data_IF_526472859628
#
_entry.id   IF_526472859628
#
_cell.length_a   1.000
_cell.length_b   1.000
_cell.length_c   1.000
_cell.angle_alpha   90.00
_cell.angle_beta   90.00
_cell.angle_gamma   90.00
#
_symmetry.space_group_name_H-M   'P 1'
#
loop_
_entity.id
_entity.type
_entity.pdbx_description
1 polymer ?
#
# COMPACT_ATOMS: atom_id res chain seq x y z
N UNK A 1 6.11 21.63 7.90
CA UNK A 1 5.07 20.29 7.10
C UNK A 1 6.02 19.01 6.73
N UNK A 2 6.12 17.60 7.17
CA UNK A 2 6.67 17.04 6.95
C UNK A 2 6.79 16.51 5.49
N UNK A 3 8.17 16.58 4.75
CA UNK A 3 8.27 16.44 3.29
C UNK A 3 8.31 15.26 3.07
N UNK A 4 7.17 14.42 2.81
CA UNK A 4 6.76 13.63 1.96
C UNK A 4 6.64 14.04 0.80
N UNK A 5 7.76 13.76 -0.32
CA UNK A 5 8.01 14.16 -2.23
C UNK A 5 6.29 12.93 -2.45
N UNK A 6 5.93 13.75 -3.42
CA UNK A 6 4.92 13.27 -4.48
C UNK A 6 4.53 12.39 -4.11
N UNK A 7 5.51 11.15 -4.61
CA UNK A 7 5.66 9.67 -4.33
C UNK A 7 5.69 8.55 -3.06
N UNK A 8 5.69 9.58 -2.08
CA UNK A 8 5.40 9.05 -0.43
C UNK A 8 4.22 8.96 0.34
N UNK A 9 3.17 8.20 -0.33
CA UNK A 9 1.67 8.42 -0.03
C UNK A 9 1.72 7.78 1.32
N UNK A 10 0.79 7.79 2.23
CA UNK A 10 0.69 7.50 3.51
C UNK A 10 -1.24 7.05 3.64
N UNK A 11 -1.17 5.69 3.82
CA UNK A 11 -2.26 5.08 4.45
C UNK A 11 -2.99 4.63 5.76
N UNK A 12 -2.79 6.44 6.40
CA UNK A 12 -2.80 5.93 7.34
C UNK A 12 -3.63 4.95 8.84
N UNK A 13 -4.48 4.40 7.72
CA UNK A 13 -4.85 3.22 9.03
C UNK A 13 -5.33 1.57 8.29
N UNK A 14 -3.69 1.51 7.34
CA UNK A 14 -3.81 0.16 7.14
C UNK A 14 -2.00 0.13 7.86
N UNK A 15 -1.93 -1.50 7.86
CA UNK A 15 -0.84 -1.58 8.11
C UNK A 15 -0.50 -2.82 7.38
N UNK A 16 0.94 -3.35 7.11
CA UNK A 16 1.74 -3.69 6.02
C UNK A 16 1.81 -5.31 6.97
N UNK A 17 1.04 -6.51 6.55
CA UNK A 17 0.88 -7.64 6.93
C UNK A 17 2.01 -8.43 7.48
N UNK A 18 3.37 -8.06 6.18
CA UNK A 18 4.14 -9.08 6.07
C UNK A 18 5.22 -8.04 6.78
N UNK A 19 5.43 -6.74 7.09
CA UNK A 19 6.42 -6.59 8.52
C UNK A 19 6.09 -5.53 9.18
N UNK A 20 4.64 -5.70 9.58
CA UNK A 20 3.90 -4.53 10.63
C UNK A 20 3.81 -3.47 10.51
N UNK A 21 4.55 -2.77 9.47
CA UNK A 21 4.65 -1.29 9.19
C UNK A 21 3.44 -0.73 9.51
N UNK A 22 2.96 0.22 9.97
CA UNK A 22 1.87 1.21 10.26
C UNK A 22 2.19 2.94 10.66
N UNK A 23 1.30 3.66 10.15
CA UNK A 23 0.96 3.44 8.74
C UNK A 23 1.85 3.26 7.45
N UNK A 24 0.61 2.30 6.54
CA UNK A 24 1.79 2.02 5.56
C UNK A 24 1.89 2.80 4.41
N UNK A 25 3.19 3.16 4.33
CA UNK A 25 4.23 4.35 3.51
C UNK A 25 4.27 3.93 1.76
N UNK A 26 3.69 4.79 0.80
CA UNK A 26 4.28 4.25 -0.21
C UNK A 26 2.74 3.38 -0.80
N UNK A 27 3.42 2.92 -2.42
CA UNK A 27 1.96 1.86 -2.94
C UNK A 27 1.50 0.60 -1.67
N UNK A 28 0.22 0.45 -1.91
CA UNK A 28 -0.55 -0.08 -0.76
C UNK A 28 -1.09 -1.11 -1.89
N UNK A 29 -0.61 -2.97 -1.40
CA UNK A 29 -0.78 -4.05 -2.38
C UNK A 29 -1.99 -4.70 -1.59
N UNK A 30 -3.10 -4.82 -1.44
CA UNK A 30 -4.13 -5.71 -0.88
C UNK A 30 -4.62 -7.03 -1.48
N UNK A 31 -4.67 -8.26 -0.54
CA UNK A 31 -5.02 -9.34 -1.25
C UNK A 31 -6.63 -9.73 -1.79
N UNK A 32 -6.45 -9.86 -2.89
CA UNK A 32 -8.05 -10.29 -3.46
C UNK A 32 -8.64 -11.19 -2.84
N UNK A 33 -8.55 -12.59 -1.84
CA UNK A 33 -8.59 -13.92 -1.75
C UNK A 33 -8.61 -13.69 -0.28
N UNK A 34 -7.54 -12.89 0.29
CA UNK A 34 -7.57 -12.57 1.84
C UNK A 34 -7.89 -11.85 2.35
N UNK A 35 -9.16 -12.05 3.17
CA UNK A 35 -9.60 -10.77 4.20
C UNK A 35 -8.75 -9.45 5.07
N UNK A 36 -8.70 -8.64 4.27
CA UNK A 36 -7.96 -8.02 5.16
C UNK A 36 -6.20 -8.06 5.30
N UNK A 37 -5.65 -8.43 4.22
CA UNK A 37 -4.33 -8.62 3.98
C UNK A 37 -3.84 -7.68 3.23
N UNK A 38 -2.76 -6.91 3.60
CA UNK A 38 -2.06 -5.92 2.97
C UNK A 38 -0.58 -5.60 3.08
N UNK A 39 -0.05 -5.23 2.04
CA UNK A 39 1.75 -5.82 2.15
C UNK A 39 1.91 -4.02 1.37
N UNK A 40 3.15 -3.37 1.59
CA UNK A 40 3.71 -2.16 1.27
C UNK A 40 4.43 -3.39 -0.07
N UNK A 41 5.11 -2.17 -0.91
CA UNK A 41 5.91 -2.14 -2.09
C UNK A 41 7.83 -2.63 -1.69
N UNK A 42 7.69 -3.81 -0.46
CA UNK A 42 8.62 -4.54 0.05
C UNK A 42 8.17 -6.04 -0.13
N UNK A 43 7.14 -5.38 0.51
CA UNK A 43 6.34 -7.83 1.09
C UNK A 43 5.89 -7.64 0.00
N UNK A 44 5.34 -7.15 -1.11
CA UNK A 44 4.39 -7.58 -2.39
C UNK A 44 5.84 -8.66 -3.12
N UNK A 45 6.79 -7.97 -3.37
CA UNK A 45 8.37 -8.31 -3.77
C UNK A 45 8.65 -9.64 -3.72
N UNK A 46 8.22 -9.91 -2.37
CA UNK A 46 8.69 -11.16 -1.47
C UNK A 46 8.06 -12.46 -2.10
N UNK A 47 6.88 -12.11 -2.45
CA UNK A 47 5.77 -13.44 -3.23
C UNK A 47 4.49 -13.45 -2.00
N UNK A 48 3.56 -13.80 -2.20
CA UNK A 48 2.44 -14.25 -1.75
C UNK A 48 1.38 -15.02 -2.38
N UNK A 49 0.63 -16.17 -2.36
CA UNK A 49 0.09 -17.46 -2.25
C UNK A 49 -1.04 -16.87 -3.76
N UNK A 50 -1.55 -16.24 -3.24
CA UNK A 50 -2.93 -14.88 -3.98
C UNK A 50 -2.60 -14.00 -4.59
N UNK A 51 -3.28 -13.61 -5.66
CA UNK A 51 -2.66 -12.46 -6.57
C UNK A 51 -3.07 -11.24 -5.49
N UNK A 52 -2.31 -10.19 -5.65
CA UNK A 52 -2.26 -8.88 -5.13
C UNK A 52 -2.84 -8.22 -6.19
N UNK A 53 -3.74 -7.14 -5.54
CA UNK A 53 -3.95 -6.23 -6.56
C UNK A 53 -3.48 -4.90 -5.31
N UNK A 54 -2.81 -4.07 -6.74
CA UNK A 54 -2.35 -2.35 -6.79
C UNK A 54 -3.43 -1.58 -6.28
N UNK A 55 -3.62 -1.08 -5.00
CA UNK A 55 -4.28 -0.12 -4.33
C UNK A 55 -4.03 1.32 -5.12
N UNK A 56 -5.55 2.35 -6.27
CA UNK A 56 -5.13 2.95 -6.52
C UNK A 56 -4.74 4.34 -5.20
N UNK A 57 -4.38 5.55 -5.40
CA UNK A 57 -4.07 6.93 -4.55
C UNK A 57 -5.42 7.38 -4.82
N UNK A 58 -6.00 8.25 -3.55
CA UNK A 58 -7.37 8.91 -3.87
C UNK A 58 -7.06 10.26 -4.08
N UNK A 59 -6.21 10.66 -4.74
CA UNK A 59 -5.26 11.78 -5.55
C UNK A 59 -5.20 11.35 -6.69
N UNK A 60 -5.22 10.63 -7.48
CA UNK A 60 -4.75 10.33 -8.72
C UNK A 60 -6.20 10.68 -9.91
N UNK A 61 -6.91 11.21 -9.54
CA UNK A 61 -8.02 12.23 -9.96
C UNK A 61 -8.01 13.62 -10.29
N UNK A 62 -6.63 14.08 -10.42
CA UNK A 62 -5.84 15.62 -10.99
C UNK A 62 -5.09 15.61 -11.99
N UNK A 63 -5.45 15.46 -12.83
CA UNK A 63 -4.76 15.63 -14.95
C UNK A 63 -5.81 15.51 -15.62
N UNK A 64 -6.90 16.59 -15.58
CA UNK A 64 -7.52 17.17 -17.08
C UNK A 64 -6.54 17.36 -18.04
#
# INVERSE_FOLDING_TARGET
LPSLSPDEYQWSYVRCDGCNMNPLIGQRYCCLTCGNYDLCSACEKKGHEHPLERVPQPNDDDDD
#
